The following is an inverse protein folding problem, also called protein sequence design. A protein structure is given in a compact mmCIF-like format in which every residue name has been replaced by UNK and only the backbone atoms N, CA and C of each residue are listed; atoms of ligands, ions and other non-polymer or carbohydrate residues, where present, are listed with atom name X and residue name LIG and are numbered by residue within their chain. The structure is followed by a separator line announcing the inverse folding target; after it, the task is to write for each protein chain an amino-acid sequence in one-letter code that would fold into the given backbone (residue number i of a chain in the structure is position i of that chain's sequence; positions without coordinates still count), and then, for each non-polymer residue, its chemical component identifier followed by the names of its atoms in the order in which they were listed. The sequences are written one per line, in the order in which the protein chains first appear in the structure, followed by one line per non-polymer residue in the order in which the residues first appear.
data_IF_048453473632
#
_entry.id   IF_048453473632
#
_cell.length_a   1.000
_cell.length_b   1.000
_cell.length_c   1.000
_cell.angle_alpha   90.00
_cell.angle_beta   90.00
_cell.angle_gamma   90.00
#
_symmetry.space_group_name_H-M   'P 1'
#
loop_
_entity.id
_entity.type
_entity.pdbx_description
1 polymer ?
#
# COMPACT_ATOMS: atom_id res chain seq x y z
N UNK A 1 -10.42 -16.54 15.34
CA UNK A 1 -11.26 -15.10 14.29
C UNK A 1 -10.55 -14.00 14.67
N UNK A 2 -11.39 -13.39 16.02
CA UNK A 2 -11.21 -11.57 16.39
C UNK A 2 -9.55 -11.78 16.30
N UNK A 3 -8.68 -12.21 16.58
CA UNK A 3 -6.96 -11.49 16.18
C UNK A 3 -6.81 -11.36 15.17
N UNK A 4 -7.32 -12.24 14.22
CA UNK A 4 -6.34 -12.09 12.33
C UNK A 4 -7.61 -11.21 12.29
N UNK A 5 -8.65 -10.76 12.53
CA UNK A 5 -9.89 -9.68 12.17
C UNK A 5 -8.81 -7.98 12.11
N UNK A 6 -8.74 -8.18 13.95
CA UNK A 6 -8.13 -7.02 14.05
C UNK A 6 -6.72 -6.51 13.48
N UNK A 7 -6.10 -7.82 13.47
CA UNK A 7 -4.38 -7.61 12.60
C UNK A 7 -4.75 -6.93 11.25
N UNK A 8 -5.48 -7.23 10.83
CA UNK A 8 -6.18 -6.63 8.74
C UNK A 8 -7.03 -5.52 9.01
N UNK A 9 -7.73 -5.25 9.86
CA UNK A 9 -8.61 -3.86 9.91
C UNK A 9 -7.38 -2.64 10.75
N UNK A 10 -6.39 -3.21 11.73
CA UNK A 10 -5.61 -2.12 11.92
C UNK A 10 -4.34 -1.71 11.21
N UNK A 11 -4.13 -2.91 10.61
CA UNK A 11 -3.09 -2.86 9.24
C UNK A 11 -3.45 -2.03 8.14
N UNK A 12 -4.55 -2.34 7.84
CA UNK A 12 -5.19 -1.51 6.87
C UNK A 12 -5.63 -0.01 7.12
N UNK A 13 -6.10 0.07 8.27
CA UNK A 13 -6.25 1.43 8.81
C UNK A 13 -5.24 2.53 8.80
N UNK A 14 -3.89 1.85 9.51
CA UNK A 14 -2.78 2.71 9.72
C UNK A 14 -2.08 3.31 8.25
N UNK A 15 -1.79 2.10 7.60
CA UNK A 15 -1.35 2.75 6.32
C UNK A 15 -2.46 3.78 5.31
N UNK A 16 -3.82 3.52 5.93
CA UNK A 16 -4.79 5.05 4.79
C UNK A 16 -4.57 5.97 5.83
N UNK A 17 -4.17 6.35 6.73
CA UNK A 17 -4.58 7.24 7.80
C UNK A 17 -3.00 8.00 7.47
N UNK A 18 -1.50 7.02 7.45
CA UNK A 18 -0.48 7.46 6.90
C UNK A 18 -0.27 8.38 5.62
N UNK A 19 -1.48 7.52 4.52
CA UNK A 19 -0.75 8.08 3.64
C UNK A 19 -2.29 9.90 3.48
N UNK A 20 -3.00 9.74 4.11
CA UNK A 20 -3.87 10.70 4.11
C UNK A 20 -2.88 11.57 4.83
N UNK A 21 -2.23 11.82 5.90
CA UNK A 21 -1.17 12.44 6.76
C UNK A 21 0.26 13.38 5.75
N UNK A 22 0.61 12.16 5.09
CA UNK A 22 1.24 13.06 3.95
C UNK A 22 0.88 13.19 2.57
N UNK A 23 -0.12 13.19 2.22
CA UNK A 23 -1.12 13.70 0.93
C UNK A 23 -1.68 15.20 1.30
N UNK A 24 -1.88 16.01 2.47
CA UNK A 24 -2.92 16.77 2.86
C UNK A 24 -3.42 17.50 2.16
N UNK A 25 -3.11 17.93 1.14
CA UNK A 25 -3.70 18.79 0.03
C UNK A 25 -4.61 17.42 -1.29
N UNK A 26 -4.20 16.93 -1.17
CA UNK A 26 -4.79 15.62 -2.33
C UNK A 26 -5.83 14.25 -1.48
N UNK A 27 -6.12 14.59 -0.23
CA UNK A 27 -6.34 14.19 1.04
C UNK A 27 -7.52 13.00 0.30
N UNK A 28 -8.25 13.23 -0.29
CA UNK A 28 -9.38 12.60 -1.11
C UNK A 28 -9.38 12.09 -2.41
N UNK A 29 -8.80 12.33 -2.97
CA UNK A 29 -7.77 11.25 -4.26
C UNK A 29 -7.02 10.44 -3.94
N UNK A 30 -6.23 10.57 -3.10
CA UNK A 30 -5.05 9.92 -2.29
C UNK A 30 -6.08 8.43 -1.70
N UNK A 31 -7.45 8.74 -0.74
CA UNK A 31 -7.73 7.74 -0.23
C UNK A 31 -8.98 6.89 -1.45
N UNK A 32 -9.10 7.42 -1.92
CA UNK A 32 -10.27 6.59 -3.04
C UNK A 32 -9.12 6.19 -4.11
N UNK A 33 -7.85 6.48 -4.69
CA UNK A 33 -7.08 5.57 -4.98
C UNK A 33 -6.06 4.40 -4.62
N UNK A 34 -5.79 4.39 -3.38
CA UNK A 34 -5.59 3.86 -2.63
C UNK A 34 -7.03 2.38 -2.35
N UNK A 35 -7.90 2.70 -2.11
CA UNK A 35 -8.93 1.95 -1.83
C UNK A 35 -9.26 1.06 -2.97
N UNK A 36 -9.30 1.71 -4.49
CA UNK A 36 -9.60 1.03 -5.44
C UNK A 36 -8.45 0.36 -6.00
N UNK A 37 -7.45 0.51 -5.62
CA UNK A 37 -6.00 -0.81 -5.62
C UNK A 37 -6.47 -1.99 -4.68
N UNK A 38 -6.67 -1.61 -3.38
CA UNK A 38 -7.00 -2.45 -2.59
C UNK A 38 -7.72 -3.07 -3.10
N UNK A 39 -8.95 -3.15 -3.68
CA UNK A 39 -10.40 -3.90 -3.92
C UNK A 39 -9.84 -4.41 -5.13
N UNK A 40 -8.99 -3.94 -6.10
CA UNK A 40 -8.42 -4.97 -7.55
C UNK A 40 -7.21 -5.72 -7.10
N UNK A 41 -6.81 -5.99 -5.84
CA UNK A 41 -5.56 -6.67 -5.28
C UNK A 41 -6.30 -8.03 -4.98
N UNK A 42 -7.28 -7.79 -4.13
CA UNK A 42 -7.94 -9.02 -3.48
C UNK A 42 -8.78 -9.25 -4.65
N UNK A 43 -9.75 -8.80 -5.92
CA UNK A 43 -9.88 -9.50 -6.87
C UNK A 43 -8.76 -10.62 -7.27
N UNK A 44 -7.77 -10.09 -7.74
CA UNK A 44 -6.89 -10.23 -8.57
C UNK A 44 -5.99 -11.70 -7.64
N UNK A 45 -5.93 -11.89 -6.45
CA UNK A 45 -5.83 -13.08 -5.54
C UNK A 45 -6.48 -13.73 -5.58
N UNK A 46 -7.85 -13.54 -5.24
CA UNK A 46 -8.95 -14.51 -4.87
C UNK A 46 -8.89 -15.10 -6.34
N UNK A 47 -8.54 -14.87 -7.40
CA UNK A 47 -9.01 -15.80 -8.69
C UNK A 47 -7.54 -16.33 -9.27
N UNK A 48 -6.51 -15.69 -8.37
CA UNK A 48 -4.98 -16.28 -8.73
C UNK A 48 -4.80 -17.83 -7.86
N UNK A 49 -5.81 -17.49 -6.87
CA UNK A 49 -5.24 -18.38 -5.29
C UNK A 49 -5.50 -20.27 -6.19
N UNK A 50 -6.81 -20.33 -6.99
CA UNK A 50 -7.04 -21.34 -7.31
C UNK A 50 -5.85 -22.09 -8.35
N UNK A 51 -5.31 -21.40 -9.22
CA UNK A 51 -4.33 -21.64 -10.39
C UNK A 51 -3.03 -22.07 -9.70
N UNK A 52 -2.67 -20.57 -8.67
CA UNK A 52 -1.90 -21.05 -8.19
C UNK A 52 -1.23 -22.32 -7.35
N UNK A 53 -2.39 -22.81 -6.77
CA UNK A 53 -2.47 -23.98 -6.01
C UNK A 53 -2.65 -25.17 -6.64
N UNK A 54 -3.05 -25.25 -7.89
CA UNK A 54 -3.39 -26.65 -8.86
C UNK A 54 -1.97 -26.45 -9.37
N UNK A 55 -1.41 -25.95 -9.91
CA UNK A 55 -0.04 -25.82 -10.23
C UNK A 55 1.37 -25.83 -9.78
N UNK A 56 1.57 -25.11 -8.45
CA UNK A 56 2.56 -25.59 -7.57
C UNK A 56 2.31 -26.63 -6.40
N UNK A 57 0.90 -27.04 -6.07
CA UNK A 57 0.73 -27.62 -4.94
C UNK A 57 0.48 -27.19 -3.99
N UNK A 58 -0.15 -27.36 -2.46
CA UNK A 58 -0.94 -26.88 -1.36
C UNK A 58 0.90 -26.53 -1.27
N UNK A 59 1.97 -27.15 -0.83
CA UNK A 59 2.76 -27.42 0.28
C UNK A 59 3.85 -26.18 -0.74
N UNK A 60 3.80 -26.26 -1.73
CA UNK A 60 4.90 -25.22 -2.26
C UNK A 60 4.27 -23.56 -2.12
N UNK A 61 2.71 -23.63 -2.76
CA UNK A 61 2.06 -22.29 -2.61
C UNK A 61 1.89 -21.92 -1.12
N UNK A 62 1.94 -22.82 -0.17
CA UNK A 62 1.60 -22.12 1.77
C UNK A 62 3.52 -21.78 1.78
N UNK A 63 4.29 -22.09 1.41
CA UNK A 63 5.50 -22.13 1.48
C UNK A 63 6.16 -20.35 0.84
N UNK A 64 5.83 -20.12 -0.49
CA UNK A 64 5.58 -18.60 -1.19
C UNK A 64 4.92 -17.95 -0.72
N UNK A 65 3.19 -17.93 -0.22
CA UNK A 65 2.83 -17.19 0.78
C UNK A 65 3.24 -16.70 2.09
N UNK A 66 3.77 -17.34 2.59
CA UNK A 66 4.42 -17.23 4.50
C UNK A 66 5.96 -16.35 3.58
N UNK A 67 6.81 -16.71 2.96
CA UNK A 67 7.94 -16.08 2.34
C UNK A 67 7.63 -15.22 1.59
N UNK A 68 6.11 -14.26 1.13
CA UNK A 68 5.95 -13.09 0.44
C UNK A 68 5.45 -12.80 1.73
N UNK A 69 5.15 -12.87 2.56
CA UNK A 69 4.27 -12.40 3.54
C UNK A 69 5.80 -11.65 4.53
N UNK A 70 6.69 -12.63 4.82
CA UNK A 70 7.98 -12.43 5.53
C UNK A 70 8.65 -10.99 4.54
N UNK A 71 8.73 -11.12 3.75
CA UNK A 71 9.18 -10.24 2.98
C UNK A 71 8.09 -8.71 3.13
N UNK A 72 6.92 -8.49 2.78
CA UNK A 72 6.06 -7.65 3.26
C UNK A 72 6.74 -7.05 4.41
N UNK A 73 6.65 -7.51 5.58
CA UNK A 73 7.41 -7.21 6.73
C UNK A 73 8.23 -6.53 6.76
N UNK A 74 9.77 -7.68 5.79
CA UNK A 74 10.87 -6.48 5.72
C UNK A 74 10.97 -5.67 4.95
N UNK A 75 10.36 -4.80 4.24
CA UNK A 75 9.53 -3.77 3.51
C UNK A 75 10.50 -2.58 4.72
N UNK A 76 10.00 -2.77 6.19
CA UNK A 76 10.22 -2.01 7.18
C UNK A 76 11.70 -1.20 7.39
N UNK A 77 12.42 -2.43 7.33
CA UNK A 77 13.81 -2.22 7.55
C UNK A 77 14.91 -1.59 6.27
N UNK A 78 14.31 -1.77 5.17
CA UNK A 78 14.74 -0.84 3.65
C UNK A 78 14.19 0.51 4.07
N UNK A 79 12.94 1.05 4.61
CA UNK A 79 12.53 1.91 4.83
C UNK A 79 13.67 3.21 5.65
N UNK A 80 13.81 2.27 7.00
CA UNK A 80 14.31 2.84 8.19
C UNK A 80 16.13 3.11 7.66
N UNK A 81 16.27 2.49 6.13
CA UNK A 81 18.14 2.18 5.84
C UNK A 81 18.17 3.55 4.74
N UNK A 82 16.75 3.76 3.67
CA UNK A 82 16.67 4.33 2.67
C UNK A 82 15.51 5.62 2.63
N UNK A 83 14.70 5.58 3.71
CA UNK A 83 13.48 6.59 3.74
C UNK A 83 13.76 7.83 3.81
N UNK A 84 15.13 8.72 4.31
CA UNK A 84 15.62 9.92 4.47
C UNK A 84 15.84 10.51 3.04
N UNK A 85 16.25 9.39 2.22
CA UNK A 85 16.81 9.62 0.74
C UNK A 85 15.61 9.55 -0.25
N UNK A 86 14.77 8.64 0.25
CA UNK A 86 13.42 9.15 -0.68
C UNK A 86 12.45 10.23 -0.32
N UNK A 87 12.72 10.90 1.15
CA UNK A 87 12.19 11.81 0.91
C UNK A 87 12.09 12.99 0.96
N UNK A 88 13.92 13.24 0.87
CA UNK A 88 13.98 14.21 0.02
C UNK A 88 13.85 14.55 -1.55
N UNK A 89 14.35 13.33 -2.24
CA UNK A 89 13.71 13.44 -3.76
C UNK A 89 12.40 13.72 -3.61
N UNK A 90 11.15 13.44 -2.91
CA UNK A 90 10.27 13.39 -3.34
C UNK A 90 9.79 14.63 -3.06
N UNK A 91 10.44 15.69 -2.26
CA UNK A 91 9.85 17.01 -1.43
C UNK A 91 9.88 17.77 -3.23
N UNK A 92 10.56 18.06 -4.32
CA UNK A 92 10.60 19.03 -5.31
C UNK A 92 9.91 18.34 -5.73
N UNK A 93 8.98 17.20 -6.50
CA UNK A 93 8.50 17.33 -7.01
C UNK A 93 6.93 16.91 -6.55
N UNK A 94 6.72 16.95 -5.18
CA UNK A 94 5.48 17.19 -4.46
C UNK A 94 4.93 18.92 -4.38
N UNK A 95 6.25 19.40 -4.26
CA UNK A 95 5.89 20.74 -4.56
C UNK A 95 5.43 21.92 -5.56
N UNK A 96 5.81 20.80 -7.02
CA UNK A 96 5.61 21.14 -8.30
C UNK A 96 3.73 20.75 -8.57
N UNK A 97 4.00 19.78 -8.15
CA UNK A 97 2.75 19.17 -7.94
C UNK A 97 1.38 19.87 -7.44
N UNK A 98 1.65 20.47 -6.29
CA UNK A 98 1.12 21.20 -5.60
C UNK A 98 0.74 22.63 -5.90
N UNK A 99 1.32 23.52 -6.53
CA UNK A 99 1.88 24.55 -6.97
C UNK A 99 0.97 24.50 -8.51
N UNK A 100 0.74 23.47 -8.96
CA UNK A 100 0.21 23.55 -10.89
C UNK A 100 -1.14 22.74 -9.89
N UNK A 101 -1.27 22.07 -8.91
CA UNK A 101 -2.46 22.50 -8.32
C UNK A 101 -3.74 23.43 -8.21
N UNK A 102 -2.59 24.48 -7.11
CA UNK A 102 -2.99 25.91 -6.96
C UNK A 102 -3.61 26.59 -8.03
N UNK A 103 -2.88 26.12 -8.56
CA UNK A 103 -2.93 27.13 -9.92
C UNK A 103 -4.42 26.97 -11.12
N UNK A 104 -4.65 25.16 -10.93
CA UNK A 104 -5.88 24.87 -11.26
C UNK A 104 -7.16 25.08 -10.76
N UNK A 105 -6.99 25.90 -9.38
CA UNK A 105 -7.87 26.11 -8.20
C UNK A 105 -8.72 24.59 -7.70
N UNK A 106 -7.91 23.37 -7.82
CA UNK A 106 -8.47 22.09 -7.55
C UNK A 106 -7.85 21.90 -6.31
N UNK A 107 -6.78 22.30 -5.42
CA UNK A 107 -6.97 22.40 -4.17
C UNK A 107 -7.71 23.03 -3.41
N UNK A 108 -8.33 22.28 -2.50
CA UNK A 108 -9.60 22.77 -1.32
C UNK A 108 -8.83 23.14 -0.07
#
# INVERSE_FOLDING_TARGET
MGLIGYCIAMGAHLSLSYCIDTYTDFGADVVVATMCIRNTMGFAIGYGITPWTENLGYQNAFLIAAAAGLLQVLIFLIMVKWGPQIRERSTDRYRRDVDRATELGITH
#
